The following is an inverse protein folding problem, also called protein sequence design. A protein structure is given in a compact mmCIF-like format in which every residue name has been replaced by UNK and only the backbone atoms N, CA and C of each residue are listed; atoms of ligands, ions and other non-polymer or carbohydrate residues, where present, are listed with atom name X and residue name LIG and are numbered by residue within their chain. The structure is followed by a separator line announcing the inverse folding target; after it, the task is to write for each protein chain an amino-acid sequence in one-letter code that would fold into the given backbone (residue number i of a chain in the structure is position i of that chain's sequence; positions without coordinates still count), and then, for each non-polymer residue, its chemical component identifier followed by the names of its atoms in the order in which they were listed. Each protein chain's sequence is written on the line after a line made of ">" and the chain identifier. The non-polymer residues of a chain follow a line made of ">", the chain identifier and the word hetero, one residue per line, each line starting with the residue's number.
data_IF_992469836064
#
_entry.id   IF_992469836064
#
_cell.length_a   1.000
_cell.length_b   1.000
_cell.length_c   1.000
_cell.angle_alpha   90.00
_cell.angle_beta   90.00
_cell.angle_gamma   90.00
#
_symmetry.space_group_name_H-M   'P 1'
#
loop_
_entity.id
_entity.type
_entity.pdbx_description
1 polymer ?
#
# COMPACT_ATOMS: atom_id res chain seq x y z
N UNK A 1 -12.09 -46.27 8.82
CA UNK A 1 -10.88 -46.01 8.26
C UNK A 1 -11.48 -45.87 6.46
N UNK A 2 -11.96 -46.69 6.09
CA UNK A 2 -12.18 -46.09 4.75
C UNK A 2 -13.41 -44.64 4.42
N UNK A 3 -13.77 -44.14 5.18
CA UNK A 3 -15.05 -43.20 5.40
C UNK A 3 -13.87 -42.27 5.08
N UNK A 4 -13.24 -42.23 6.21
CA UNK A 4 -12.04 -41.24 6.65
C UNK A 4 -10.76 -40.64 5.33
N UNK A 5 -10.44 -41.65 4.51
CA UNK A 5 -9.93 -42.19 3.26
C UNK A 5 -10.73 -41.21 2.38
N UNK A 6 -12.25 -41.46 1.96
CA UNK A 6 -12.75 -41.09 0.74
C UNK A 6 -13.17 -39.64 1.11
N UNK A 7 -13.17 -39.63 2.80
CA UNK A 7 -13.56 -37.83 3.00
C UNK A 7 -11.91 -36.40 2.83
N UNK A 8 -10.91 -37.20 2.95
CA UNK A 8 -9.39 -36.33 3.09
C UNK A 8 -9.15 -36.62 1.89
N UNK A 9 -9.16 -37.16 1.31
CA UNK A 9 -8.62 -37.84 -0.23
C UNK A 9 -9.50 -37.07 -1.81
N UNK A 10 -8.51 -36.53 -2.56
CA UNK A 10 -7.19 -36.09 -3.00
C UNK A 10 -7.10 -35.51 -1.92
N UNK A 11 -5.48 -35.20 -1.24
CA UNK A 11 -4.83 -34.06 -0.94
C UNK A 11 -5.29 -32.50 -2.01
N UNK A 12 -5.42 -31.44 -1.34
CA UNK A 12 -5.45 -30.12 -1.86
C UNK A 12 -4.36 -29.80 -1.77
N UNK A 13 -3.40 -30.01 -1.09
CA UNK A 13 -2.25 -28.86 -1.41
C UNK A 13 -0.70 -29.53 -0.94
N UNK A 14 0.50 -30.15 -1.44
CA UNK A 14 1.86 -30.47 -1.22
C UNK A 14 2.75 -29.69 -1.06
N UNK A 15 3.26 -28.75 -0.05
CA UNK A 15 4.69 -27.93 0.08
C UNK A 15 5.63 -28.66 0.32
N UNK A 16 6.94 -28.11 -0.58
CA UNK A 16 8.18 -28.53 -0.61
C UNK A 16 9.53 -27.68 -1.48
N UNK A 17 10.48 -28.14 -0.49
CA UNK A 17 11.63 -27.73 -1.44
C UNK A 17 11.81 -28.20 -2.67
N UNK A 18 12.04 -26.76 -3.71
CA UNK A 18 12.41 -27.23 -5.33
C UNK A 18 13.86 -28.57 -5.02
N UNK A 19 14.11 -28.93 -4.66
CA UNK A 19 14.72 -29.87 -4.89
C UNK A 19 14.39 -31.52 -5.20
N UNK A 20 12.84 -31.39 -4.29
CA UNK A 20 12.13 -32.62 -4.52
C UNK A 20 11.40 -32.86 -5.53
N UNK A 21 11.68 -31.73 -6.31
CA UNK A 21 10.41 -31.38 -7.73
C UNK A 21 11.54 -33.03 -8.75
N UNK A 22 12.38 -33.11 -8.94
CA UNK A 22 12.77 -34.25 -9.84
C UNK A 22 13.12 -35.29 -9.39
N UNK A 23 12.43 -35.67 -8.28
CA UNK A 23 12.55 -37.17 -7.17
C UNK A 23 11.12 -37.48 -6.45
N UNK A 24 10.79 -37.16 -4.97
CA UNK A 24 9.75 -37.54 -4.57
C UNK A 24 8.40 -36.80 -4.74
N UNK A 25 8.66 -36.00 -5.59
CA UNK A 25 7.05 -35.05 -6.30
C UNK A 25 6.58 -35.34 -7.40
N UNK A 26 8.16 -36.03 -7.84
CA UNK A 26 7.81 -36.77 -9.89
C UNK A 26 7.07 -38.51 -9.32
N UNK A 27 8.32 -38.76 -8.10
CA UNK A 27 7.05 -40.29 -7.73
C UNK A 27 6.22 -40.14 -6.79
N UNK A 28 5.72 -39.03 -6.44
CA UNK A 28 4.40 -39.15 -5.61
C UNK A 28 3.20 -38.94 -6.93
N UNK A 29 3.17 -38.16 -8.09
CA UNK A 29 2.39 -38.31 -9.15
C UNK A 29 2.34 -39.85 -9.76
N UNK A 30 3.74 -40.28 -9.86
CA UNK A 30 3.80 -41.62 -10.73
C UNK A 30 2.96 -42.68 -9.87
N UNK A 31 3.38 -42.59 -8.34
CA UNK A 31 2.45 -43.89 -7.22
C UNK A 31 0.93 -43.53 -7.54
N UNK A 32 0.40 -42.52 -6.98
CA UNK A 32 -0.47 -41.51 -7.25
C UNK A 32 -1.19 -42.61 -8.62
N UNK A 33 -0.84 -41.98 -9.97
CA UNK A 33 -1.15 -42.53 -10.96
C UNK A 33 -1.54 -43.68 -11.87
N UNK A 34 -0.57 -44.82 -10.87
CA UNK A 34 -0.58 -46.47 -10.64
C UNK A 34 -1.42 -46.95 -10.16
N UNK A 35 -1.59 -46.24 -8.63
CA UNK A 35 -2.36 -46.84 -7.90
C UNK A 35 -3.70 -46.44 -7.49
N UNK A 36 -3.94 -45.38 -7.57
CA UNK A 36 -5.17 -44.59 -7.38
C UNK A 36 -5.69 -44.13 -8.54
N UNK A 37 -7.33 -44.16 -8.41
CA UNK A 37 -8.38 -44.12 -9.03
C UNK A 37 -8.15 -42.31 -9.79
N UNK A 38 -8.45 -41.34 -10.78
CA UNK A 38 -8.47 -40.23 -11.01
C UNK A 38 -8.85 -39.00 -10.19
N UNK A 39 -10.27 -39.77 -9.58
CA UNK A 39 -10.71 -38.89 -8.41
C UNK A 39 -9.86 -38.72 -7.26
N UNK A 40 -8.69 -39.41 -7.01
CA UNK A 40 -8.12 -39.52 -5.68
C UNK A 40 -6.38 -38.87 -6.36
N UNK A 41 -6.16 -38.28 -7.28
CA UNK A 41 -5.25 -37.53 -7.74
C UNK A 41 -4.85 -36.75 -7.06
N UNK A 42 -3.49 -36.21 -6.75
CA UNK A 42 -3.06 -34.82 -6.25
C UNK A 42 -3.67 -33.33 -6.69
N UNK A 43 -4.04 -32.63 -6.42
CA UNK A 43 -4.59 -31.58 -6.90
C UNK A 43 -3.68 -30.29 -6.72
N UNK A 44 -2.79 -30.38 -6.17
CA UNK A 44 -1.73 -28.73 -6.01
C UNK A 44 -0.58 -29.42 -5.49
N UNK A 45 0.44 -28.66 -6.32
CA UNK A 45 2.25 -28.69 -5.15
C UNK A 45 2.49 -27.37 -5.25
N UNK A 46 2.87 -26.56 -4.28
CA UNK A 46 3.28 -25.17 -3.92
C UNK A 46 5.18 -25.73 -3.70
N UNK A 47 6.26 -25.00 -4.63
CA UNK A 47 7.50 -24.99 -4.38
C UNK A 47 8.51 -23.88 -4.09
N UNK A 48 9.19 -23.90 -2.98
CA UNK A 48 9.57 -23.13 -2.59
C UNK A 48 11.22 -23.33 -2.55
N UNK A 49 12.60 -22.12 -2.91
CA UNK A 49 13.52 -22.36 -2.64
C UNK A 49 14.19 -22.76 -1.61
N UNK A 50 15.08 -22.66 -1.59
CA UNK A 50 16.08 -23.24 -0.27
C UNK A 50 15.98 -21.67 1.08
N UNK A 51 16.07 -22.32 2.09
CA UNK A 51 16.31 -20.69 3.09
C UNK A 51 17.60 -21.05 3.18
N UNK A 52 17.89 -19.19 2.97
CA UNK A 52 19.29 -18.77 3.27
C UNK A 52 18.85 -17.78 4.95
N UNK A 53 20.09 -17.46 5.25
CA UNK A 53 20.17 -17.18 6.97
C UNK A 53 21.23 -15.71 6.62
N UNK A 54 20.45 -14.44 6.98
CA UNK A 54 21.53 -13.26 6.30
C UNK A 54 22.33 -13.15 5.00
N UNK A 55 21.42 -13.78 3.82
CA UNK A 55 21.70 -13.78 2.80
C UNK A 55 22.91 -14.55 2.57
N UNK A 56 23.15 -16.19 3.50
CA UNK A 56 24.52 -16.49 3.65
C UNK A 56 23.63 -18.28 3.67
N UNK A 57 24.28 -18.86 2.81
CA UNK A 57 23.66 -20.24 2.82
C UNK A 57 23.94 -21.26 4.27
N UNK A 58 23.00 -21.51 4.94
CA UNK A 58 22.78 -22.39 5.94
C UNK A 58 23.88 -23.59 6.07
N UNK A 59 24.92 -23.32 7.11
CA UNK A 59 26.25 -24.15 7.46
C UNK A 59 26.29 -24.67 8.38
N UNK A 60 26.73 -25.68 9.19
CA UNK A 60 27.03 -25.65 10.74
C UNK A 60 28.48 -25.64 10.46
N UNK A 61 29.31 -25.84 9.36
CA UNK A 61 30.58 -25.66 9.72
C UNK A 61 31.09 -23.91 9.50
N UNK A 62 30.52 -23.45 8.62
CA UNK A 62 30.50 -21.74 8.90
C UNK A 62 30.06 -21.37 9.93
N UNK A 63 29.34 -21.74 11.05
CA UNK A 63 28.86 -21.32 12.23
C UNK A 63 27.35 -20.48 11.87
N UNK A 64 27.11 -20.06 10.46
CA UNK A 64 26.11 -19.83 9.67
C UNK A 64 24.58 -20.74 9.82
N UNK A 65 24.46 -21.19 11.19
CA UNK A 65 22.91 -22.28 10.98
C UNK A 65 22.47 -21.38 12.42
N UNK A 66 20.82 -21.95 12.20
CA UNK A 66 19.52 -21.78 13.26
C UNK A 66 19.16 -22.48 13.13
N UNK A 67 18.67 -23.44 14.34
CA UNK A 67 17.79 -24.53 15.05
C UNK A 67 16.56 -23.60 14.99
N UNK A 68 15.52 -24.42 14.46
CA UNK A 68 14.26 -23.73 14.68
C UNK A 68 13.71 -23.80 16.84
N UNK A 69 14.37 -24.60 17.62
CA UNK A 69 14.46 -24.25 18.66
C UNK A 69 14.85 -22.69 19.01
N UNK A 70 16.24 -22.79 18.59
CA UNK A 70 17.02 -21.14 18.98
C UNK A 70 16.43 -20.16 18.44
N UNK A 71 15.58 -20.04 17.22
CA UNK A 71 14.91 -19.10 16.81
C UNK A 71 13.97 -18.98 17.40
N UNK A 72 13.14 -19.36 17.82
CA UNK A 72 12.15 -19.55 18.95
C UNK A 72 12.38 -18.95 20.04
N UNK A 73 13.45 -19.17 20.64
CA UNK A 73 13.80 -18.57 22.13
C UNK A 73 14.79 -17.64 22.06
N UNK A 74 15.12 -16.98 20.92
CA UNK A 74 15.78 -15.90 20.51
C UNK A 74 14.77 -15.14 19.85
N UNK A 75 13.72 -14.94 19.26
CA UNK A 75 12.74 -14.29 18.57
C UNK A 75 11.43 -14.16 19.25
N UNK A 76 10.94 -15.51 19.77
CA UNK A 76 9.31 -16.02 19.86
C UNK A 76 9.20 -16.67 18.71
N UNK A 77 7.84 -17.00 18.45
CA UNK A 77 7.40 -17.72 17.86
C UNK A 77 6.43 -17.23 17.16
N UNK A 78 6.21 -16.03 17.02
CA UNK A 78 5.34 -15.05 16.19
C UNK A 78 6.27 -14.12 15.19
N UNK A 79 7.64 -13.78 16.03
CA UNK A 79 8.42 -12.96 15.49
C UNK A 79 9.41 -14.06 14.78
N UNK A 80 9.62 -15.08 14.58
CA UNK A 80 10.00 -16.30 13.71
C UNK A 80 9.10 -16.09 12.68
N UNK A 81 7.64 -16.67 13.17
CA UNK A 81 7.00 -16.65 11.65
C UNK A 81 6.56 -15.61 10.86
N UNK A 82 6.82 -14.64 11.39
CA UNK A 82 6.73 -13.31 10.63
C UNK A 82 7.89 -13.06 9.58
N UNK A 83 8.69 -13.58 10.22
CA UNK A 83 10.59 -13.42 9.32
C UNK A 83 10.50 -14.31 8.49
N UNK A 84 9.76 -15.85 8.88
CA UNK A 84 9.53 -16.82 7.71
C UNK A 84 8.69 -16.22 6.36
N UNK A 85 7.80 -15.62 6.93
CA UNK A 85 6.79 -15.45 5.86
C UNK A 85 7.20 -14.67 4.98
N UNK A 86 8.25 -13.27 5.32
CA UNK A 86 8.83 -12.27 5.03
C UNK A 86 9.88 -12.78 3.89
N UNK A 87 10.49 -14.33 4.22
CA UNK A 87 11.62 -14.36 3.76
C UNK A 87 11.66 -14.53 2.64
N UNK A 88 10.57 -15.31 1.31
CA UNK A 88 10.27 -15.60 -0.01
C UNK A 88 8.66 -16.02 0.09
N UNK A 89 8.46 -16.23 -0.99
CA UNK A 89 6.95 -16.51 -1.91
C UNK A 89 7.05 -17.65 -2.98
N UNK A 90 8.68 -17.08 -3.76
CA UNK A 90 8.41 -17.61 -4.68
C UNK A 90 9.45 -19.07 -4.63
N UNK A 91 9.87 -20.07 -6.05
CA UNK A 91 10.68 -20.76 -6.30
C UNK A 91 12.36 -20.40 -5.90
N UNK A 92 12.81 -19.33 -6.36
CA UNK A 92 13.95 -18.40 -5.81
C UNK A 92 14.23 -18.74 -4.19
N UNK A 93 15.57 -18.79 -3.55
CA UNK A 93 15.95 -19.29 -2.31
C UNK A 93 15.62 -17.85 -1.42
N UNK A 94 14.62 -18.00 -0.78
CA UNK A 94 14.18 -17.13 0.46
C UNK A 94 15.20 -16.90 1.55
N UNK A 95 15.30 -15.96 2.16
CA UNK A 95 16.05 -15.44 3.05
C UNK A 95 15.42 -14.84 4.65
N UNK A 96 16.09 -15.66 5.82
CA UNK A 96 15.80 -15.07 6.74
C UNK A 96 16.50 -13.86 7.17
N UNK A 97 16.00 -13.18 7.66
CA UNK A 97 16.66 -11.64 8.39
C UNK A 97 16.94 -12.03 9.89
N UNK A 98 17.96 -11.70 10.41
CA UNK A 98 17.51 -11.63 11.62
C UNK A 98 16.79 -10.10 12.32
N UNK A 99 17.24 -9.20 11.83
CA UNK A 99 16.82 -8.18 11.97
C UNK A 99 15.22 -7.78 11.37
N UNK A 100 14.91 -8.45 10.62
CA UNK A 100 13.87 -8.63 10.58
C UNK A 100 13.12 -9.47 11.57
N UNK A 101 13.53 -10.33 12.08
CA UNK A 101 12.48 -11.14 13.54
C UNK A 101 13.06 -10.10 14.37
N UNK A 102 13.62 -9.84 14.98
CA UNK A 102 14.20 -8.51 15.84
C UNK A 102 13.01 -7.51 15.71
N UNK A 103 13.04 -6.81 14.78
CA UNK A 103 12.01 -6.05 14.39
C UNK A 103 10.82 -6.28 14.77
N UNK A 104 10.49 -7.39 14.60
CA UNK A 104 9.10 -8.34 14.59
C UNK A 104 8.48 -8.00 16.31
N UNK A 105 9.23 -8.43 17.10
CA UNK A 105 9.21 -8.14 18.55
C UNK A 105 8.76 -7.15 18.89
N UNK A 106 9.48 -6.02 18.58
CA UNK A 106 9.51 -4.41 19.03
C UNK A 106 8.12 -4.72 17.93
N UNK A 107 7.40 -4.28 16.69
CA UNK A 107 6.15 -4.43 16.58
C UNK A 107 5.22 -4.63 17.18
N UNK A 108 5.25 -5.94 17.33
CA UNK A 108 4.11 -6.71 17.72
C UNK A 108 3.55 -5.95 19.50
N UNK A 109 4.75 -5.84 19.91
CA UNK A 109 4.73 -5.55 21.34
C UNK A 109 4.03 -4.12 21.30
N UNK A 110 4.37 -3.17 20.51
CA UNK A 110 4.38 -1.24 20.40
C UNK A 110 2.54 -1.45 20.15
N UNK A 111 2.52 -2.79 18.80
CA UNK A 111 0.73 -2.80 18.43
C UNK A 111 -0.09 -3.16 19.82
N UNK A 112 0.31 -3.97 20.59
CA UNK A 112 -0.85 -4.08 21.23
C UNK A 112 -0.53 -2.71 22.52
N UNK A 113 0.50 -2.06 22.83
CA UNK A 113 0.16 -1.15 23.45
C UNK A 113 -0.47 0.11 22.69
N UNK A 114 0.05 0.09 21.51
CA UNK A 114 -1.23 1.43 20.81
C UNK A 114 -2.96 0.92 20.86
N UNK A 115 -3.12 -0.03 21.23
CA UNK A 115 -4.52 -0.70 21.04
C UNK A 115 -4.70 -0.44 22.06
N UNK A 116 -4.13 -1.15 23.38
CA UNK A 116 -4.49 -0.73 24.59
C UNK A 116 -4.83 0.72 25.30
N UNK A 117 -4.00 1.49 24.84
CA UNK A 117 -4.13 3.25 24.84
C UNK A 117 -5.28 3.36 23.94
N UNK A 118 -5.74 3.53 23.01
CA UNK A 118 -6.79 3.65 22.00
C UNK A 118 -8.17 3.34 22.76
N UNK A 119 -7.94 2.12 23.18
CA UNK A 119 -9.62 1.32 24.09
C UNK A 119 -9.68 1.91 25.51
N UNK A 120 -8.65 2.30 25.85
CA UNK A 120 -9.25 3.40 26.84
C UNK A 120 -9.18 4.88 26.94
N UNK A 121 -8.99 5.16 25.92
CA UNK A 121 -9.05 6.40 26.07
C UNK A 121 -10.64 6.67 25.14
N UNK A 122 -10.94 7.76 26.37
CA UNK A 122 -12.48 8.64 26.15
C UNK A 122 -12.61 9.34 25.44
N UNK A 123 -11.48 9.84 24.85
CA UNK A 123 -11.02 11.20 23.84
C UNK A 123 -11.30 11.26 22.26
N UNK A 124 -11.43 9.74 22.18
CA UNK A 124 -12.03 9.73 20.30
C UNK A 124 -13.36 9.52 19.67
N UNK A 125 -13.10 10.67 18.96
CA UNK A 125 -14.55 11.25 18.27
C UNK A 125 -15.68 10.14 17.87
N UNK A 126 -17.10 10.52 18.29
CA UNK A 126 -18.23 9.63 18.51
C UNK A 126 -18.75 9.60 17.41
N UNK A 127 -20.20 8.91 16.86
CA UNK A 127 -20.75 9.20 15.60
C UNK A 127 -20.66 8.76 14.38
N UNK A 128 -20.95 8.74 13.46
CA UNK A 128 -20.65 8.10 12.08
C UNK A 128 -19.32 8.70 11.69
N UNK A 129 -18.74 7.82 10.55
CA UNK A 129 -17.69 8.29 9.72
C UNK A 129 -18.28 9.38 8.87
N UNK A 130 -17.49 10.95 8.98
CA UNK A 130 -18.17 11.37 8.15
C UNK A 130 -17.05 12.32 7.85
N UNK A 131 -15.66 12.24 8.36
CA UNK A 131 -14.74 12.99 7.57
C UNK A 131 -14.26 12.46 6.37
N UNK A 132 -13.30 13.20 5.45
CA UNK A 132 -12.44 12.82 4.17
C UNK A 132 -11.64 11.58 4.66
N UNK A 133 -11.11 11.70 5.94
CA UNK A 133 -10.50 10.82 6.48
C UNK A 133 -10.36 9.82 6.66
N UNK A 134 -12.04 9.66 7.37
CA UNK A 134 -12.84 8.50 8.15
C UNK A 134 -12.89 7.77 6.94
N UNK A 135 -13.41 8.62 5.54
CA UNK A 135 -13.95 7.12 4.40
C UNK A 135 -12.61 6.79 3.97
N UNK A 136 -11.50 7.46 3.68
CA UNK A 136 -10.21 6.98 3.24
C UNK A 136 -10.00 5.78 3.62
N UNK A 137 -9.87 5.63 5.14
CA UNK A 137 -9.83 5.09 6.04
C UNK A 137 -10.22 3.42 6.35
N UNK A 138 -11.20 3.86 6.23
CA UNK A 138 -12.32 2.81 5.82
C UNK A 138 -11.76 2.26 4.69
N UNK A 139 -12.09 2.82 3.40
CA UNK A 139 -11.68 1.80 2.25
C UNK A 139 -10.58 1.72 1.95
N UNK A 140 -9.00 1.94 2.80
CA UNK A 140 -7.94 1.34 2.68
C UNK A 140 -7.68 0.04 3.26
N UNK A 141 -9.24 -0.15 4.82
CA UNK A 141 -9.33 -1.56 5.57
C UNK A 141 -9.46 -2.28 4.20
N UNK A 142 -11.07 -1.98 3.49
CA UNK A 142 -11.65 -2.79 2.45
C UNK A 142 -10.76 -2.94 1.48
N UNK A 143 -9.79 -2.38 0.84
CA UNK A 143 -8.75 -2.51 -0.06
C UNK A 143 -7.68 -3.84 0.41
N UNK A 144 -7.42 -3.64 1.68
CA UNK A 144 -6.72 -4.53 2.66
C UNK A 144 -7.26 -5.86 2.60
N UNK A 145 -8.50 -5.97 3.60
CA UNK A 145 -9.00 -7.40 3.38
C UNK A 145 -9.03 -7.77 2.07
N UNK A 146 -9.74 -7.67 1.07
CA UNK A 146 -9.53 -8.08 -0.32
C UNK A 146 -7.99 -8.65 -0.77
N UNK A 147 -7.27 -7.70 -0.80
CA UNK A 147 -5.53 -7.86 -1.22
C UNK A 147 -4.88 -9.41 -0.25
N UNK A 148 -5.55 -9.07 0.99
CA UNK A 148 -4.99 -10.20 1.41
C UNK A 148 -5.25 -11.58 1.88
N UNK A 149 -6.71 -11.40 1.44
CA UNK A 149 -7.58 -12.82 0.88
C UNK A 149 -6.81 -13.41 -0.53
N UNK A 150 -6.73 -12.39 -1.15
CA UNK A 150 -6.33 -12.81 -2.78
C UNK A 150 -4.65 -13.42 -2.73
N UNK A 151 -3.95 -12.86 -1.53
CA UNK A 151 -2.61 -12.90 -1.30
C UNK A 151 -2.27 -14.51 -0.63
N UNK A 152 -3.27 -14.52 0.49
CA UNK A 152 -3.54 -16.32 1.02
C UNK A 152 -4.08 -16.74 0.08
N UNK A 153 -4.87 -16.74 -0.69
CA UNK A 153 -5.56 -18.00 -1.91
C UNK A 153 -3.68 -18.18 -2.62
N UNK A 154 -3.39 -17.12 -3.27
CA UNK A 154 -2.16 -17.35 -4.00
C UNK A 154 -1.47 -17.88 -3.67
N UNK A 155 -1.49 -18.38 -2.23
CA UNK A 155 -0.10 -18.70 -1.09
C UNK A 155 1.43 -17.51 -1.32
N UNK A 156 0.79 -16.17 -1.19
CA UNK A 156 1.90 -14.90 -1.36
C UNK A 156 1.85 -14.63 -0.06
N UNK A 157 2.49 -15.14 1.15
CA UNK A 157 2.45 -15.21 2.63
C UNK A 157 3.21 -13.83 2.94
N UNK A 158 4.47 -13.16 1.93
CA UNK A 158 5.19 -11.94 2.30
C UNK A 158 4.14 -11.01 1.71
N UNK A 159 3.33 -10.71 0.52
CA UNK A 159 2.44 -9.72 -0.18
C UNK A 159 1.28 -9.69 1.03
N UNK A 160 1.04 -10.99 1.39
CA UNK A 160 -0.48 -11.19 2.96
C UNK A 160 -0.03 -10.02 4.35
N UNK A 161 1.51 -10.23 4.50
CA UNK A 161 2.26 -9.36 5.63
C UNK A 161 2.12 -8.23 4.89
N UNK A 162 2.95 -7.81 4.05
CA UNK A 162 2.89 -6.42 3.53
C UNK A 162 1.00 -5.57 3.10
N UNK A 163 0.19 -6.40 3.06
CA UNK A 163 -1.12 -5.78 2.90
C UNK A 163 -1.61 -6.09 4.09
N UNK A 164 -1.81 -7.08 4.82
CA UNK A 164 -2.55 -6.86 5.62
C UNK A 164 -2.58 -6.96 6.99
N UNK A 165 -0.83 -6.64 7.29
CA UNK A 165 -0.41 -5.68 8.89
C UNK A 165 0.45 -4.99 8.55
N UNK A 166 1.69 -4.64 7.51
CA UNK A 166 1.99 -3.62 7.49
C UNK A 166 1.59 -2.43 6.68
N UNK A 167 1.03 -2.45 5.30
CA UNK A 167 0.13 -1.49 4.90
C UNK A 167 -1.43 -1.07 5.42
N UNK A 168 -2.15 -1.74 6.26
CA UNK A 168 -3.32 -1.41 7.53
C UNK A 168 -2.15 -0.99 8.54
N UNK A 169 -1.21 -0.59 8.76
CA UNK A 169 -0.01 -0.14 10.08
C UNK A 169 -0.26 1.30 9.56
N UNK A 170 0.13 1.27 8.29
CA UNK A 170 0.75 2.39 7.40
C UNK A 170 -0.65 3.30 7.40
N UNK A 171 -1.52 3.24 6.81
CA UNK A 171 -3.31 3.35 6.97
C UNK A 171 -3.93 3.97 8.07
N UNK A 172 -3.31 3.45 9.22
CA UNK A 172 -3.74 3.56 9.97
C UNK A 172 -2.83 4.91 10.61
N UNK A 173 -1.76 4.93 10.72
CA UNK A 173 -1.03 6.00 10.96
C UNK A 173 -1.30 7.45 9.59
N UNK A 174 -1.48 6.95 8.79
CA UNK A 174 -1.98 8.27 7.45
C UNK A 174 -2.91 8.89 8.65
N UNK A 175 -3.80 7.62 8.58
CA UNK A 175 -5.45 8.28 9.20
C UNK A 175 -5.85 8.99 10.28
N UNK A 176 -4.58 8.82 11.51
CA UNK A 176 -4.31 9.79 12.46
C UNK A 176 -3.72 10.72 12.36
N UNK A 177 -2.76 11.31 11.53
CA UNK A 177 -1.59 12.02 10.89
C UNK A 177 -2.89 12.98 10.31
N UNK A 178 -3.98 12.28 9.60
CA UNK A 178 -4.86 13.02 8.88
C UNK A 178 -6.09 13.78 9.28
N UNK A 179 -5.97 12.96 10.42
CA UNK A 179 -7.11 13.27 11.23
C UNK A 179 -7.05 14.87 12.72
N UNK A 180 -5.77 14.43 12.68
CA UNK A 180 -5.34 15.50 14.51
C UNK A 180 -4.26 15.20 15.13
N UNK A 181 -3.97 13.95 15.07
CA UNK A 181 -3.62 13.14 16.43
C UNK A 181 -4.93 12.46 16.67
N UNK A 182 -4.23 11.64 18.30
CA UNK A 182 -5.48 10.64 17.63
C UNK A 182 -6.57 10.79 18.30
N UNK A 183 -6.50 11.98 19.34
CA UNK A 183 -8.48 12.35 19.84
C UNK A 183 -9.14 12.37 18.73
N UNK A 184 -8.95 12.87 17.14
CA UNK A 184 -9.76 13.35 16.42
C UNK A 184 -10.37 12.13 15.39
N UNK A 185 -9.67 10.79 15.73
CA UNK A 185 -10.31 9.72 14.89
C UNK A 185 -11.04 8.97 15.78
N UNK A 186 -12.32 8.39 14.64
CA UNK A 186 -13.42 8.07 14.86
C UNK A 186 -13.08 6.24 15.56
N UNK A 187 -14.14 6.70 16.77
CA UNK A 187 -13.73 5.34 17.59
C UNK A 187 -14.21 3.77 16.90
N UNK A 188 -15.28 3.96 16.31
CA UNK A 188 -15.91 2.73 15.54
C UNK A 188 -14.75 2.23 14.20
N UNK A 189 -14.16 2.88 13.63
CA UNK A 189 -13.29 2.95 12.52
C UNK A 189 -12.35 2.14 13.76
N UNK A 190 -11.55 2.79 14.43
CA UNK A 190 -10.44 2.20 14.92
C UNK A 190 -10.60 0.93 15.66
N UNK A 191 -12.00 0.85 16.23
CA UNK A 191 -12.06 -0.49 16.13
C UNK A 191 -12.28 -1.92 15.79
N UNK A 192 -12.96 -0.99 14.40
CA UNK A 192 -12.64 -1.97 12.99
C UNK A 192 -11.82 -2.59 12.98
N UNK A 193 -10.35 -1.19 12.39
CA UNK A 193 -8.90 -1.95 12.05
C UNK A 193 -8.75 -2.79 13.49
N UNK A 194 -8.30 -2.42 14.29
CA UNK A 194 -8.34 -3.51 15.89
C UNK A 194 -8.75 -4.88 15.12
N UNK A 195 -10.07 -5.54 14.62
CA UNK A 195 -10.17 -6.05 14.49
C UNK A 195 -10.31 -7.19 13.33
N UNK A 196 -10.01 -6.10 12.52
CA UNK A 196 -9.47 -6.30 11.15
C UNK A 196 -8.13 -7.14 10.99
N UNK A 197 -6.56 -6.51 11.81
CA UNK A 197 -5.81 -6.99 11.61
C UNK A 197 -5.68 -7.86 12.20
N UNK A 198 -6.36 -7.80 13.71
CA UNK A 198 -6.05 -8.94 14.22
C UNK A 198 -6.47 -10.70 13.54
N UNK A 199 -7.34 -10.58 12.96
CA UNK A 199 -8.37 -11.61 12.11
C UNK A 199 -7.14 -11.85 11.02
N UNK A 200 -6.79 -11.10 10.14
CA UNK A 200 -5.82 -10.87 9.09
C UNK A 200 -4.37 -11.53 9.44
N UNK A 201 -3.95 -10.93 10.73
CA UNK A 201 -2.56 -11.62 11.14
C UNK A 201 -2.61 -13.07 11.96
N UNK A 202 -3.79 -13.99 11.84
CA UNK A 202 -3.67 -14.89 12.80
C UNK A 202 -2.90 -15.70 12.59
N UNK A 203 -3.08 -16.08 10.31
CA UNK A 203 -2.21 -17.28 10.09
C UNK A 203 -1.06 -16.91 10.47
N UNK A 204 -0.50 -16.04 10.43
CA UNK A 204 1.26 -15.61 10.26
C UNK A 204 1.35 -15.53 12.11
N UNK A 205 0.27 -15.04 12.87
CA UNK A 205 1.17 -14.64 14.14
C UNK A 205 0.47 -15.17 15.13
N UNK A 206 -0.51 -16.42 15.38
CA UNK A 206 -1.48 -17.17 15.98
C UNK A 206 -1.76 -16.56 17.15
N UNK A 207 -0.29 -16.61 18.36
CA UNK A 207 -0.26 -16.41 19.77
C UNK A 207 -0.81 -15.13 19.98
N UNK A 208 -0.61 -14.05 19.26
CA UNK A 208 -0.44 -12.44 19.42
C UNK A 208 -2.14 -12.29 19.32
N UNK A 209 -2.45 -12.62 18.14
CA UNK A 209 -3.75 -12.46 17.71
C UNK A 209 -4.51 -13.11 18.69
N UNK A 210 -4.27 -14.36 19.04
CA UNK A 210 -5.51 -14.92 19.98
C UNK A 210 -5.20 -14.38 21.48
N UNK A 211 -4.22 -13.90 21.94
CA UNK A 211 -4.28 -12.51 22.94
C UNK A 211 -4.54 -11.28 22.72
N UNK A 212 -4.25 -10.71 21.78
CA UNK A 212 -5.07 -9.32 21.15
C UNK A 212 -6.42 -9.71 21.21
N UNK A 213 -7.28 -10.62 20.67
CA UNK A 213 -8.27 -11.35 20.36
C UNK A 213 -9.06 -11.09 21.76
N UNK A 214 -8.29 -12.00 22.51
CA UNK A 214 -9.19 -12.40 23.91
C UNK A 214 -8.48 -11.43 25.05
N UNK A 215 -7.85 -11.06 25.08
CA UNK A 215 -7.03 -10.23 26.09
C UNK A 215 -7.47 -8.55 26.33
N UNK A 216 -7.13 -7.96 24.69
CA UNK A 216 -6.94 -6.72 24.66
C UNK A 216 -8.62 -6.24 23.92
N UNK A 217 -9.25 -7.06 22.65
CA UNK A 217 -10.45 -6.56 22.51
C UNK A 217 -11.70 -7.43 22.80
N UNK A 218 -11.12 -7.88 24.15
CA UNK A 218 -12.29 -8.65 25.12
C UNK A 218 -13.03 -9.07 24.42
N UNK A 219 -12.95 -10.19 23.15
CA UNK A 219 -13.56 -10.43 22.55
C UNK A 219 -13.89 -12.16 22.61
N UNK A 220 -15.16 -13.16 22.87
CA UNK A 220 -15.76 -14.51 23.12
C UNK A 220 -14.67 -15.14 22.12
N UNK A 221 -14.53 -16.50 22.63
CA UNK A 221 -14.30 -17.23 21.58
C UNK A 221 -12.51 -17.32 21.48
N UNK A 222 -12.37 -17.88 20.15
CA UNK A 222 -11.09 -18.17 19.74
C UNK A 222 -10.86 -17.51 18.32
N UNK A 223 -9.68 -16.35 18.15
CA UNK A 223 -9.32 -15.87 16.71
C UNK A 223 -9.55 -16.79 15.51
N UNK A 224 -9.34 -18.04 15.48
CA UNK A 224 -9.19 -19.20 14.64
C UNK A 224 -10.80 -19.72 13.86
N UNK A 225 -11.69 -18.97 14.88
CA UNK A 225 -13.51 -19.43 14.74
C UNK A 225 -13.90 -17.91 14.43
N UNK A 226 -13.34 -16.87 14.52
CA UNK A 226 -13.62 -16.12 13.71
C UNK A 226 -14.23 -15.85 12.60
N UNK A 227 -13.65 -16.41 11.35
CA UNK A 227 -13.35 -16.16 10.43
C UNK A 227 -12.90 -15.45 9.89
N UNK A 228 -12.69 -15.31 8.24
CA UNK A 228 -12.36 -13.93 7.51
C UNK A 228 -13.33 -12.08 7.34
N UNK A 229 -12.54 -11.52 7.73
CA UNK A 229 -13.54 -10.18 8.04
C UNK A 229 -13.92 -9.78 6.91
N UNK A 230 -15.41 -9.25 6.73
CA UNK A 230 -16.36 -9.17 5.47
C UNK A 230 -15.43 -7.49 5.27
N UNK A 231 -15.89 -6.99 3.97
CA UNK A 231 -15.40 -6.12 3.30
C UNK A 231 -16.63 -5.67 2.28
N UNK A 232 -16.39 -3.94 2.26
CA UNK A 232 -17.24 -3.73 1.19
C UNK A 232 -16.51 -3.26 -0.29
N UNK A 233 -17.71 -3.22 -1.43
CA UNK A 233 -16.27 -2.67 -2.44
C UNK A 233 -15.70 -1.38 -2.70
N UNK A 234 -14.11 -1.47 -2.63
CA UNK A 234 -12.99 -0.45 -2.70
C UNK A 234 -13.70 0.27 -3.75
N UNK A 235 -13.44 1.58 -2.94
CA UNK A 235 -13.81 2.89 -3.64
C UNK A 235 -12.34 3.05 -4.31
N UNK A 236 -12.06 2.69 -5.62
CA UNK A 236 -10.77 2.95 -6.22
C UNK A 236 -11.10 4.19 -6.64
N UNK A 237 -11.73 5.07 -6.95
CA UNK A 237 -11.86 7.19 -6.90
C UNK A 237 -11.36 7.37 -5.83
N UNK A 238 -11.80 7.29 -4.88
CA UNK A 238 -11.44 7.84 -3.23
C UNK A 238 -9.69 7.41 -3.07
N UNK A 239 -9.50 6.11 -3.48
CA UNK A 239 -8.06 5.85 -3.28
C UNK A 239 -6.90 6.80 -4.03
N UNK A 240 -7.77 6.89 -5.40
CA UNK A 240 -6.94 7.87 -6.30
C UNK A 240 -7.31 9.58 -5.77
N UNK A 241 -7.66 9.70 -5.36
CA UNK A 241 -7.75 10.68 -4.34
C UNK A 241 -6.82 11.15 -3.63
N UNK A 242 -6.87 9.95 -2.28
CA UNK A 242 -6.46 10.05 -1.57
C UNK A 242 -4.37 10.21 -2.06
N UNK A 243 -3.99 9.09 -3.04
CA UNK A 243 -3.27 8.99 -3.50
C UNK A 243 -2.85 10.29 -4.44
N UNK A 244 -3.47 11.12 -4.75
CA UNK A 244 -3.29 12.44 -5.21
C UNK A 244 -3.08 13.55 -4.87
N UNK A 245 -3.62 13.67 -3.28
CA UNK A 245 -3.07 14.10 -2.17
C UNK A 245 -1.91 13.97 -1.44
N UNK A 246 -1.23 12.74 -1.17
CA UNK A 246 -0.31 12.33 -0.24
C UNK A 246 0.87 12.89 -1.16
N UNK A 247 0.78 12.82 -2.55
CA UNK A 247 1.96 13.08 -3.82
C UNK A 247 1.98 14.50 -3.91
N UNK A 248 0.99 15.28 -4.22
CA UNK A 248 0.63 17.04 -3.74
C UNK A 248 1.35 17.22 -2.15
N UNK A 249 1.03 16.62 -1.72
CA UNK A 249 1.87 17.26 -0.39
C UNK A 249 3.40 16.65 0.25
N UNK A 250 3.66 15.41 -0.76
CA UNK A 250 4.62 15.25 -0.96
C UNK A 250 5.68 16.46 -2.11
N UNK A 251 5.43 16.38 -2.92
CA UNK A 251 5.70 17.50 -3.45
C UNK A 251 6.04 19.01 -3.19
N UNK A 252 5.08 19.34 -2.27
CA UNK A 252 4.85 20.67 -1.30
C UNK A 252 5.65 20.99 -0.34
N UNK A 253 6.27 20.12 -0.06
CA UNK A 253 6.95 19.50 1.23
C UNK A 253 8.39 19.54 0.53
N UNK A 254 8.52 19.25 -0.51
CA UNK A 254 10.40 19.01 -1.15
C UNK A 254 10.69 20.69 -1.70
N UNK A 255 9.29 21.13 -2.49
CA UNK A 255 9.14 22.57 -2.71
C UNK A 255 10.02 23.59 -1.21
N UNK A 256 8.99 23.37 -0.20
CA UNK A 256 9.39 24.19 0.92
C UNK A 256 10.88 23.73 1.32
N UNK A 257 11.01 22.91 1.64
CA UNK A 257 12.49 22.61 1.92
C UNK A 257 13.63 22.71 0.73
N UNK A 258 13.71 23.32 -0.14
CA UNK A 258 14.40 23.97 -1.06
C UNK A 258 14.86 25.34 -0.72
N UNK A 259 13.62 25.97 -0.52
CA UNK A 259 13.54 27.07 0.28
C UNK A 259 13.90 27.67 1.50
N UNK A 260 14.18 26.94 2.16
CA UNK A 260 13.62 27.33 3.57
C UNK A 260 15.74 27.17 3.56
N UNK A 261 16.64 27.89 4.19
CA UNK A 261 17.60 27.80 4.33
C UNK A 261 18.22 26.55 5.14
N UNK A 262 19.54 26.31 4.76
CA UNK A 262 19.65 24.82 5.28
C UNK A 262 20.23 25.03 6.92
N UNK A 263 19.76 24.57 7.82
CA UNK A 263 20.01 25.11 9.22
C UNK A 263 20.82 24.24 9.64
N UNK A 264 21.37 23.04 9.33
CA UNK A 264 22.51 22.52 8.86
C UNK A 264 23.27 21.74 7.62
N UNK A 265 24.24 23.03 7.85
CA UNK A 265 25.64 22.88 7.27
C UNK A 265 26.64 23.30 8.02
N UNK A 266 27.38 22.23 9.18
CA UNK A 266 28.38 22.78 9.73
C UNK A 266 29.24 22.76 8.76
N UNK A 267 30.01 24.56 8.44
CA UNK A 267 30.96 24.62 8.13
C UNK A 267 32.46 25.27 9.23
N UNK A 268 33.28 24.78 9.13
CA UNK A 268 34.43 25.03 9.72
C UNK A 268 34.35 26.08 9.48
N UNK A 269 34.93 27.25 10.52
CA UNK A 269 35.34 28.79 10.40
C UNK A 269 34.19 29.22 9.93
N UNK A 270 34.42 30.68 11.03
CA UNK A 270 33.79 31.91 10.13
C UNK A 270 32.13 32.24 10.66
N UNK A 271 32.11 33.19 11.64
CA UNK A 271 30.63 33.47 11.58
C UNK A 271 29.28 33.30 11.35
N UNK A 272 28.50 33.51 12.59
CA UNK A 272 26.73 33.10 12.33
C UNK A 272 26.31 33.98 11.24
N UNK A 273 26.46 33.54 10.31
CA UNK A 273 25.28 34.94 9.81
C UNK A 273 23.59 34.00 10.31
N UNK A 274 23.50 35.07 11.24
CA UNK A 274 22.18 35.17 11.48
C UNK A 274 21.04 36.03 10.25
N UNK A 275 20.22 35.22 9.61
CA UNK A 275 19.48 35.53 8.82
C UNK A 275 18.02 35.32 8.81
N UNK A 276 17.34 36.09 9.78
CA UNK A 276 16.02 36.65 9.98
C UNK A 276 14.86 35.91 9.09
N UNK A 277 14.32 34.33 9.57
CA UNK A 277 12.96 34.75 8.89
C UNK A 277 12.13 34.07 10.45
N UNK A 278 12.32 35.22 11.25
CA UNK A 278 11.36 35.16 12.38
C UNK A 278 10.11 36.20 12.06
N UNK A 279 9.17 36.18 11.72
CA UNK A 279 8.62 37.14 11.72
C UNK A 279 7.43 37.09 10.48
N UNK A 280 8.12 36.34 9.59
CA UNK A 280 7.28 36.73 7.77
C UNK A 280 6.24 34.91 7.88
N UNK A 281 5.03 35.55 8.01
CA UNK A 281 4.07 34.61 7.58
C UNK A 281 4.11 33.77 6.53
N UNK A 282 4.40 32.55 6.25
CA UNK A 282 4.50 31.75 4.52
C UNK A 282 3.37 31.60 4.51
N UNK A 283 2.51 31.83 3.37
CA UNK A 283 1.34 31.76 2.72
C UNK A 283 1.66 30.91 2.10
N UNK A 284 0.91 29.53 1.51
CA UNK A 284 0.84 28.79 0.41
C UNK A 284 -0.65 29.21 -0.49
N UNK A 285 -0.08 28.97 -1.62
CA UNK A 285 -1.15 29.20 -2.60
C UNK A 285 -0.90 28.22 -3.78
N UNK A 286 -2.23 26.90 -3.53
CA UNK A 286 -2.36 26.02 -4.22
C UNK A 286 -3.59 26.43 -5.40
N UNK A 287 -2.49 26.32 -7.03
CA UNK A 287 -3.38 26.64 -8.09
C UNK A 287 -3.57 25.53 -9.00
N UNK A 288 -4.93 24.67 -8.87
CA UNK A 288 -5.45 23.78 -9.45
C UNK A 288 -5.89 24.30 -11.11
N UNK A 289 -5.94 23.38 -12.25
CA UNK A 289 -5.82 23.43 -12.82
C UNK A 289 -6.52 22.19 -13.24
N UNK A 290 -8.22 21.73 -12.92
CA UNK A 290 -8.79 20.76 -13.53
C UNK A 290 -8.94 20.24 -15.10
N UNK A 291 -8.56 20.91 -16.13
CA UNK A 291 -8.79 21.11 -17.25
C UNK A 291 -7.09 20.47 -17.60
N UNK A 292 -6.45 19.17 -17.78
CA UNK A 292 -5.71 18.78 -18.77
C UNK A 292 -5.28 20.06 -19.81
N UNK A 293 -3.89 19.80 -20.10
CA UNK A 293 -3.03 20.74 -20.95
C UNK A 293 -3.30 20.09 -22.42
N UNK A 294 -3.77 21.11 -23.33
CA UNK A 294 -4.39 20.82 -24.37
C UNK A 294 -2.93 19.54 -25.24
N UNK A 295 -1.85 19.18 -24.81
CA UNK A 295 -1.00 18.21 -25.38
C UNK A 295 -1.63 16.75 -24.46
N UNK A 296 -2.03 16.87 -23.71
CA UNK A 296 -2.39 15.93 -22.63
C UNK A 296 -3.81 15.74 -22.67
N UNK A 297 -4.87 16.13 -22.66
CA UNK A 297 -6.23 16.21 -23.54
C UNK A 297 -6.26 15.32 -24.87
N UNK A 298 -5.32 16.03 -26.12
CA UNK A 298 -4.92 15.19 -27.07
C UNK A 298 -4.29 13.74 -26.59
N UNK A 299 -3.44 13.42 -25.55
CA UNK A 299 -3.45 11.97 -25.53
C UNK A 299 -4.39 11.28 -24.81
N UNK A 300 -4.95 12.04 -24.03
CA UNK A 300 -6.57 11.07 -23.53
C UNK A 300 -7.32 11.16 -24.82
N UNK A 301 -8.15 11.95 -25.56
CA UNK A 301 -8.71 11.22 -26.47
C UNK A 301 -8.26 10.79 -27.44
N UNK A 302 -6.54 10.06 -27.89
CA UNK A 302 -6.14 8.98 -28.21
C UNK A 302 -6.71 8.33 -27.52
N UNK A 303 -6.13 7.87 -26.18
CA UNK A 303 -5.97 6.90 -25.41
C UNK A 303 -7.86 6.12 -25.37
N UNK A 304 -8.79 7.05 -25.24
CA UNK A 304 -10.22 6.94 -25.22
C UNK A 304 -10.87 6.22 -26.49
N UNK A 305 -10.27 6.29 -27.82
CA UNK A 305 -10.45 6.11 -29.30
C UNK A 305 -9.88 4.89 -29.12
N UNK A 306 -8.77 4.59 -28.29
CA UNK A 306 -8.50 2.88 -28.62
C UNK A 306 -8.58 2.40 -27.26
N UNK A 307 -9.33 2.49 -26.55
CA UNK A 307 -9.72 1.45 -25.15
C UNK A 307 -11.38 0.82 -25.53
N UNK A 308 -10.91 -0.61 -24.88
CA UNK A 308 -12.05 -1.22 -25.44
C UNK A 308 -12.78 -0.92 -23.39
N UNK A 309 -14.32 -1.04 -23.63
CA UNK A 309 -14.70 -0.89 -22.26
C UNK A 309 -15.06 -1.95 -21.72
N UNK A 310 -15.21 -3.16 -22.17
CA UNK A 310 -15.89 -4.32 -22.37
C UNK A 310 -14.07 -5.19 -21.56
N UNK A 311 -13.64 -5.34 -22.52
CA UNK A 311 -12.42 -6.04 -22.01
C UNK A 311 -11.39 -5.21 -21.06
N UNK A 312 -11.52 -4.17 -20.79
CA UNK A 312 -10.50 -2.84 -20.31
C UNK A 312 -8.90 -3.03 -21.08
N UNK A 313 -8.99 -3.80 -21.76
CA UNK A 313 -7.78 -3.42 -22.73
C UNK A 313 -7.48 -2.56 -23.91
N UNK A 314 -6.17 -1.74 -24.15
CA UNK A 314 -5.92 -1.01 -25.11
C UNK A 314 -5.42 -1.84 -26.37
N UNK A 315 -5.64 -1.17 -27.39
CA UNK A 315 -5.22 -1.19 -28.94
C UNK A 315 -3.40 -1.58 -28.77
N UNK A 316 -2.90 -2.30 -29.62
CA UNK A 316 -1.30 -2.05 -29.82
C UNK A 316 -0.73 -1.17 -29.73
N UNK A 317 0.36 -1.02 -28.79
CA UNK A 317 1.24 0.39 -28.31
C UNK A 317 1.89 1.12 -29.35
N UNK A 318 2.09 0.40 -31.25
CA UNK A 318 2.59 0.75 -32.46
C UNK A 318 1.06 1.72 -32.93
N UNK A 319 -0.14 1.32 -32.72
CA UNK A 319 -1.35 2.05 -33.03
C UNK A 319 -1.23 3.38 -32.07
N UNK A 320 -1.01 3.12 -31.03
CA UNK A 320 -1.66 4.74 -30.24
C UNK A 320 0.19 5.02 -30.17
N UNK A 321 1.13 4.96 -30.93
CA UNK A 321 2.40 5.69 -31.11
C UNK A 321 1.85 6.41 -32.59
N UNK A 322 1.38 5.83 -33.63
CA UNK A 322 1.24 5.91 -34.71
C UNK A 322 0.00 7.20 -34.37
N UNK A 323 -0.85 7.05 -33.85
CA UNK A 323 -2.01 7.96 -33.31
C UNK A 323 -1.30 9.61 -32.75
N UNK A 324 -0.17 9.22 -31.75
CA UNK A 324 0.36 10.33 -31.26
C UNK A 324 1.13 11.07 -32.17
N UNK A 325 1.68 11.10 -33.00
CA UNK A 325 2.49 11.54 -34.28
C UNK A 325 1.34 12.52 -34.77
N UNK A 326 0.41 12.27 -34.90
CA UNK A 326 -0.71 13.24 -35.40
C UNK A 326 -1.17 14.59 -34.66
N UNK A 327 -0.99 14.67 -33.46
CA UNK A 327 -1.08 15.07 -32.30
C UNK A 327 0.10 16.89 -32.90
N UNK A 328 -0.68 18.09 -32.78
CA UNK A 328 -0.49 19.54 -33.37
C UNK A 328 0.98 19.53 -31.98
N UNK A 329 1.30 18.88 -31.82
CA UNK A 329 2.65 19.12 -30.89
C UNK A 329 3.65 18.52 -32.01
N UNK A 330 3.69 17.34 -32.50
CA UNK A 330 4.11 16.74 -33.65
C UNK A 330 5.02 17.44 -35.19
N UNK A 331 3.68 18.48 -35.28
CA UNK A 331 4.20 19.49 -36.31
C UNK A 331 5.33 20.07 -36.34
N UNK A 332 5.38 20.69 -34.65
CA UNK A 332 5.88 22.02 -34.47
C UNK A 332 7.64 21.87 -33.42
N UNK A 333 7.50 20.10 -32.84
CA UNK A 333 8.61 19.73 -32.16
C UNK A 333 9.26 18.28 -32.93
N UNK A 334 10.45 18.30 -32.63
CA UNK A 334 11.01 16.66 -32.81
C UNK A 334 10.62 15.75 -32.67
N UNK A 335 10.03 14.41 -33.14
CA UNK A 335 9.32 13.63 -32.40
C UNK A 335 9.53 12.62 -30.96
N UNK A 336 10.91 12.68 -31.17
CA UNK A 336 11.37 12.06 -29.80
C UNK A 336 11.66 12.81 -28.48
N UNK A 337 11.17 14.17 -28.93
CA UNK A 337 10.90 14.90 -27.45
C UNK A 337 9.70 14.75 -27.25
N UNK A 338 8.02 14.66 -28.26
CA UNK A 338 6.87 14.71 -28.00
C UNK A 338 7.13 13.14 -27.72
N UNK A 339 7.71 12.19 -27.62
CA UNK A 339 7.77 10.67 -27.38
C UNK A 339 8.05 10.42 -25.94
N UNK A 340 9.35 11.55 -25.71
CA UNK A 340 10.06 11.76 -24.18
C UNK A 340 8.43 12.19 -23.17
N UNK A 341 8.30 13.03 -23.52
CA UNK A 341 6.69 13.76 -23.32
C UNK A 341 5.73 13.38 -22.83
N UNK A 342 4.88 12.88 -23.76
CA UNK A 342 3.70 11.94 -23.79
C UNK A 342 3.67 10.66 -23.19
N UNK A 343 5.10 9.56 -23.53
CA UNK A 343 4.86 8.42 -22.90
C UNK A 343 4.55 7.88 -21.38
N UNK A 344 5.35 8.45 -20.55
CA UNK A 344 4.76 8.82 -19.25
C UNK A 344 3.97 8.70 -18.48
N UNK A 345 2.83 10.05 -19.92
CA UNK A 345 1.63 10.11 -19.10
C UNK A 345 0.48 9.03 -19.53
N UNK A 346 1.02 8.83 -20.54
CA UNK A 346 0.47 7.79 -21.14
C UNK A 346 0.33 6.54 -20.80
N UNK A 347 1.52 6.07 -20.85
CA UNK A 347 1.79 4.56 -19.36
C UNK A 347 1.06 4.71 -18.10
N UNK A 348 1.05 5.93 -17.20
CA UNK A 348 -0.02 5.81 -15.98
C UNK A 348 -1.45 5.81 -16.79
N UNK A 349 -1.77 6.72 -17.72
CA UNK A 349 -3.13 6.56 -18.02
C UNK A 349 -3.79 5.28 -18.47
N UNK A 350 -3.13 4.75 -18.91
CA UNK A 350 -3.20 3.24 -19.30
C UNK A 350 -3.51 2.42 -18.33
N UNK A 351 -2.64 2.46 -17.24
CA UNK A 351 -2.60 1.48 -16.00
C UNK A 351 -4.18 2.20 -15.33
N UNK A 352 -3.72 3.40 -14.99
CA UNK A 352 -5.15 4.00 -14.26
C UNK A 352 -6.37 3.60 -15.01
N UNK A 353 -6.48 3.37 -16.51
CA UNK A 353 -8.08 2.99 -17.00
C UNK A 353 -8.15 1.54 -17.16
N UNK A 354 -6.68 0.52 -17.22
CA UNK A 354 -7.50 -0.82 -16.90
C UNK A 354 -7.94 -1.18 -15.13
N UNK A 355 -7.65 -0.06 -14.70
CA UNK A 355 -8.11 -0.12 -12.68
C UNK A 355 -9.43 0.07 -12.86
N UNK A 356 -9.51 1.44 -12.92
CA UNK A 356 -10.45 2.38 -12.68
C UNK A 356 -12.10 2.43 -13.81
N UNK A 357 -11.46 1.81 -15.11
CA UNK A 357 -11.97 1.90 -16.62
C UNK A 357 -12.18 3.57 -16.94
N UNK A 358 -12.92 3.56 -18.19
CA UNK A 358 -13.19 4.13 -19.09
C UNK A 358 -12.54 5.95 -18.69
N UNK A 359 -13.42 6.56 -17.64
CA UNK A 359 -13.45 7.53 -16.69
C UNK A 359 -12.28 8.13 -16.22
N UNK A 360 -11.19 7.01 -16.22
CA UNK A 360 -9.21 7.72 -15.78
C UNK A 360 -8.79 8.18 -17.26
N UNK A 361 -9.39 8.61 -18.15
CA UNK A 361 -9.53 8.56 -19.26
C UNK A 361 -10.01 10.24 -19.80
N UNK A 362 -10.89 10.24 -18.68
CA UNK A 362 -11.47 12.08 -18.79
C UNK A 362 -10.81 12.95 -18.69
N UNK A 363 -11.02 13.85 -19.71
CA UNK A 363 -10.41 15.45 -19.66
C UNK A 363 -10.24 15.89 -18.28
N UNK A 364 -10.68 15.41 -17.25
CA UNK A 364 -10.90 15.89 -15.83
C UNK A 364 -10.63 14.60 -14.97
N UNK A 365 -9.89 14.79 -13.98
CA UNK A 365 -9.42 13.87 -13.14
C UNK A 365 -11.16 13.17 -12.32
N UNK A 366 -11.40 11.74 -11.83
CA UNK A 366 -12.73 11.02 -11.67
C UNK A 366 -13.13 12.04 -9.94
N UNK A 367 -12.18 12.93 -9.90
CA UNK A 367 -12.66 13.70 -8.35
C UNK A 367 -12.63 14.87 -8.55
N UNK A 368 -12.63 15.81 -7.61
CA UNK A 368 -12.91 17.40 -7.67
C UNK A 368 -11.37 17.64 -7.01
N UNK A 369 -10.31 17.92 -7.84
CA UNK A 369 -9.19 18.57 -7.04
C UNK A 369 -9.32 19.08 -5.99
N UNK A 370 -10.18 20.23 -6.57
CA UNK A 370 -9.95 21.62 -5.72
C UNK A 370 -10.82 21.09 -4.42
N UNK A 371 -12.04 20.12 -4.67
CA UNK A 371 -12.86 19.79 -2.89
C UNK A 371 -11.84 18.94 -2.30
N UNK A 372 -10.92 18.32 -2.72
CA UNK A 372 -9.84 17.10 -2.37
C UNK A 372 -8.88 18.10 -1.15
N UNK A 373 -8.60 19.36 -1.63
CA UNK A 373 -7.65 20.15 -0.92
C UNK A 373 -8.19 21.01 -0.03
N UNK A 374 -9.45 21.17 -0.57
CA UNK A 374 -10.08 22.17 0.52
C UNK A 374 -10.88 21.06 1.80
N UNK A 375 -11.19 20.13 1.64
CA UNK A 375 -11.49 19.26 2.41
C UNK A 375 -10.00 18.71 3.61
N UNK A 376 -9.29 19.32 3.24
CA UNK A 376 -7.66 18.63 3.69
C UNK A 376 -6.55 19.32 3.70
N UNK A 377 -7.49 20.48 4.48
CA UNK A 377 -6.24 22.17 4.55
C UNK A 377 -6.05 21.88 5.57
N UNK A 378 -6.20 21.63 6.85
CA UNK A 378 -5.79 21.27 7.91
C UNK A 378 -4.93 20.99 8.16
N UNK A 379 -4.60 19.38 7.70
CA UNK A 379 -3.59 18.64 7.27
C UNK A 379 -2.43 18.83 6.37
N UNK A 380 -2.85 19.74 5.49
CA UNK A 380 -1.75 20.63 4.64
C UNK A 380 -1.20 21.15 5.45
N UNK A 381 -1.65 22.28 6.06
CA UNK A 381 -0.68 23.23 6.75
C UNK A 381 -0.32 22.71 7.84
N UNK A 382 -0.58 21.41 8.67
CA UNK A 382 0.22 20.62 9.66
C UNK A 382 1.74 20.06 8.63
N UNK A 383 1.53 19.23 7.48
CA UNK A 383 2.19 18.66 7.15
C UNK A 383 3.03 19.63 6.18
N UNK A 384 2.99 20.88 6.50
CA UNK A 384 3.73 21.73 5.80
C UNK A 384 4.77 22.93 6.72
N UNK A 385 3.36 22.97 8.00
CA UNK A 385 3.89 24.05 8.74
C UNK A 385 3.69 24.98 8.90
N UNK A 386 2.82 25.52 7.93
CA UNK A 386 2.09 26.61 7.42
C UNK A 386 0.79 27.14 8.47
N UNK A 387 0.90 28.76 8.54
CA UNK A 387 -0.38 29.06 9.29
C UNK A 387 -1.61 28.88 8.12
N UNK A 388 -0.86 29.48 7.01
CA UNK A 388 -2.30 29.67 5.67
C UNK A 388 -2.39 28.74 4.55
N UNK A 389 -3.62 28.00 4.16
CA UNK A 389 -2.99 27.61 2.54
C UNK A 389 -4.17 28.29 1.97
N UNK A 390 -4.22 28.57 0.78
CA UNK A 390 -5.55 29.00 -0.03
C UNK A 390 -5.69 28.26 -1.13
N UNK A 391 -6.48 27.84 -1.42
CA UNK A 391 -6.58 26.85 -2.92
C UNK A 391 -7.18 27.60 -3.77
N UNK A 392 -7.01 27.72 -5.15
CA UNK A 392 -7.24 28.68 -5.98
C UNK A 392 -7.97 28.12 -7.41
N UNK A 393 -8.51 28.44 -7.92
CA UNK A 393 -8.93 27.73 -9.61
C UNK A 393 -7.70 28.64 -10.58
N UNK A 394 -7.13 27.60 -11.40
CA UNK A 394 -6.26 28.05 -12.64
C UNK A 394 -7.78 28.83 -13.09
N UNK A 395 -9.09 28.46 -13.71
CA UNK A 395 -9.84 28.76 -14.39
C UNK A 395 -10.35 30.59 -13.95
N UNK A 396 -10.33 30.55 -12.68
CA UNK A 396 -10.98 31.89 -12.52
C UNK A 396 -9.89 33.01 -12.34
N UNK A 397 -10.62 34.51 -13.22
CA UNK A 397 -10.05 35.32 -13.37
C UNK A 397 -8.95 36.29 -12.25
N UNK A 398 -10.18 35.97 -11.03
CA UNK A 398 -9.86 36.82 -9.88
C UNK A 398 -8.94 36.09 -8.97
N UNK A 399 -8.69 34.83 -9.20
CA UNK A 399 -7.84 33.89 -8.32
C UNK A 399 -6.54 33.95 -9.24
N UNK A 400 -6.57 34.07 -10.72
CA UNK A 400 -4.87 34.46 -10.97
C UNK A 400 -4.64 36.12 -10.97
N UNK A 401 -5.49 36.93 -10.80
CA UNK A 401 -4.96 38.35 -10.51
C UNK A 401 -4.23 38.21 -8.62
N UNK A 402 -5.12 37.96 -8.23
CA UNK A 402 -3.98 37.02 -6.71
C UNK A 402 -2.78 36.61 -6.77
N UNK A 403 -2.37 35.58 -7.66
CA UNK A 403 -1.14 35.21 -8.16
C UNK A 403 0.05 36.75 -8.18
N UNK A 404 -0.70 37.60 -9.52
CA UNK A 404 0.14 38.75 -9.93
C UNK A 404 0.32 39.53 -8.54
N UNK A 405 -0.28 39.84 -7.66
CA UNK A 405 -0.41 40.90 -6.71
C UNK A 405 0.99 40.17 -6.05
N UNK A 406 0.07 39.12 -5.42
CA UNK A 406 1.85 38.53 -4.43
C UNK A 406 2.86 38.04 -5.05
N UNK A 407 3.70 38.32 -5.94
CA UNK A 407 4.73 38.01 -6.49
C UNK A 407 5.09 39.29 -6.75
N UNK A 408 4.26 40.50 -7.25
CA UNK A 408 4.53 41.99 -7.37
C UNK A 408 5.05 42.31 -5.91
N UNK A 409 5.27 41.82 -4.72
CA UNK A 409 5.36 42.59 -3.65
C UNK A 409 6.31 41.23 -3.10
#
# INVERSE_FOLDING_TARGET
>A
MKKEFEYWYPFDLRVSGKDLIQNHLTFCIYNHTAIMPRKHWPRGFRCNGHLMLNSKKMSKSTGNFLTLRQAIDEYSADATRIALADAGDGVDDANFVFDTANTAIGRLTKEIAWMEENLSANSLRRGSPSTFADHVFLNEINIAVRRTEQNYESCMFREALITGFYGLQAARDWYQHSCGGAQDMNRDLVWRYMDVETRMVAPICPHYAEYVWREVLKKDGFVVNAGWPAADAPDLILQSANNYLKKSIDVMRKKLRKHQPNSKKAGNNGSPISSSVEGKKLICLIYVKEQFDEWKADCLRILQNNFNIETRTFAPDRVILEALQSISLGQAKDFRQVQNLCMPFVKSKKNEAVQLGAQALDLKLPFGEIEVFKQNLDLIKRQLDLEEVEVLSAANPNDRAKLVLMLNR
#
